data_IF_586228051531
#
_entry.id   IF_586228051531
#
_cell.length_a   1.000
_cell.length_b   1.000
_cell.length_c   1.000
_cell.angle_alpha   90.00
_cell.angle_beta   90.00
_cell.angle_gamma   90.00
#
_symmetry.space_group_name_H-M   'P 1'
#
loop_
_entity.id
_entity.type
_entity.pdbx_description
1 polymer ?
#
# COMPACT_ATOMS: atom_id res chain seq x y z
N UNK A 1 21.74 6.68 -15.87
CA UNK A 1 22.97 5.63 -16.11
C UNK A 1 22.17 4.44 -14.46
N UNK A 2 22.46 3.70 -14.46
CA UNK A 2 22.16 2.89 -13.33
C UNK A 2 23.16 2.19 -12.24
N UNK A 3 24.41 2.67 -12.82
CA UNK A 3 25.40 2.24 -11.92
C UNK A 3 26.02 0.21 -12.27
N UNK A 4 25.42 0.03 -13.38
CA UNK A 4 25.67 -1.22 -13.70
C UNK A 4 27.19 -0.94 -14.36
N UNK A 5 27.92 -2.15 -13.48
CA UNK A 5 29.46 -2.50 -13.85
C UNK A 5 29.66 -3.07 -15.57
N UNK A 6 30.07 -2.44 -16.81
CA UNK A 6 30.57 -3.44 -17.72
C UNK A 6 31.46 -3.98 -17.97
N UNK A 7 32.95 -3.47 -17.72
CA UNK A 7 34.33 -3.39 -17.28
C UNK A 7 34.77 -3.13 -16.23
N UNK A 8 36.07 -3.58 -15.67
CA UNK A 8 36.75 -2.61 -14.83
C UNK A 8 38.35 -2.58 -15.20
N UNK A 9 38.08 -3.36 -16.44
CA UNK A 9 39.61 -3.23 -17.25
C UNK A 9 39.41 -2.54 -18.47
N UNK A 10 38.97 -1.17 -18.93
CA UNK A 10 38.26 -0.29 -19.82
C UNK A 10 40.20 -0.65 -20.85
N UNK A 11 40.91 0.28 -20.26
CA UNK A 11 42.30 0.49 -21.15
C UNK A 11 43.05 -1.48 -21.64
N UNK A 12 42.84 -2.36 -20.31
CA UNK A 12 43.29 -3.64 -20.20
C UNK A 12 42.77 -4.27 -21.64
N UNK A 13 41.33 -4.29 -21.65
CA UNK A 13 40.84 -5.45 -22.18
C UNK A 13 39.35 -4.35 -23.26
N UNK A 14 39.78 -3.47 -24.06
CA UNK A 14 38.98 -3.17 -25.50
C UNK A 14 37.98 -3.87 -25.94
N UNK A 15 37.98 -5.47 -25.98
CA UNK A 15 37.19 -5.93 -26.49
C UNK A 15 35.49 -6.52 -25.58
N UNK A 16 35.94 -5.98 -24.31
CA UNK A 16 34.79 -5.86 -23.26
C UNK A 16 33.81 -4.49 -23.33
N UNK A 17 34.55 -3.37 -23.67
CA UNK A 17 34.04 -2.48 -24.32
C UNK A 17 32.55 -2.22 -24.86
N UNK A 18 31.70 -1.73 -24.22
CA UNK A 18 30.19 -1.56 -24.95
C UNK A 18 30.00 -0.30 -25.04
N UNK A 19 29.31 -0.25 -25.90
CA UNK A 19 28.72 1.81 -25.94
C UNK A 19 27.50 1.79 -24.90
N UNK A 20 26.91 0.93 -24.89
CA UNK A 20 25.03 0.69 -23.77
C UNK A 20 25.38 -0.66 -22.99
N UNK A 21 24.39 0.00 -21.87
CA UNK A 21 24.44 -1.21 -20.68
C UNK A 21 23.27 -1.84 -21.46
N UNK A 22 24.01 -3.59 -21.36
CA UNK A 22 23.06 -4.67 -22.00
C UNK A 22 21.81 -4.53 -21.18
N UNK A 23 21.79 -4.43 -19.80
CA UNK A 23 20.85 -4.48 -18.82
C UNK A 23 19.52 -3.05 -18.66
N UNK A 24 20.19 -2.08 -19.11
CA UNK A 24 19.11 -0.97 -18.76
C UNK A 24 19.10 -0.11 -20.01
N UNK A 25 19.85 -0.39 -21.06
CA UNK A 25 20.13 0.60 -22.34
C UNK A 25 20.67 1.93 -22.07
N UNK A 26 21.18 1.88 -21.25
CA UNK A 26 21.85 3.47 -21.11
C UNK A 26 22.89 3.55 -21.72
N UNK A 27 23.77 4.40 -22.45
CA UNK A 27 24.96 4.88 -22.53
C UNK A 27 26.35 4.67 -21.58
N UNK A 28 27.08 3.83 -21.78
CA UNK A 28 28.48 3.63 -21.52
C UNK A 28 28.82 5.08 -20.69
N UNK A 29 29.50 5.16 -19.93
CA UNK A 29 30.77 6.38 -19.44
C UNK A 29 31.37 5.39 -18.56
N UNK A 30 33.20 5.94 -18.96
CA UNK A 30 34.73 5.63 -18.65
C UNK A 30 34.79 6.96 -17.57
N UNK A 31 34.72 7.77 -17.97
CA UNK A 31 35.40 9.33 -17.39
C UNK A 31 34.07 10.06 -16.11
N UNK A 32 34.66 10.45 -15.26
CA UNK A 32 33.61 11.63 -14.80
C UNK A 32 33.10 13.01 -15.67
N UNK A 33 32.15 13.01 -15.73
CA UNK A 33 30.83 14.17 -16.43
C UNK A 33 31.84 15.38 -15.70
N UNK A 34 32.18 15.18 -15.04
CA UNK A 34 32.09 16.99 -14.45
C UNK A 34 33.90 17.37 -14.68
N UNK A 35 34.87 16.43 -15.18
CA UNK A 35 36.60 16.83 -15.16
C UNK A 35 36.96 15.90 -15.85
N UNK A 36 36.37 15.00 -16.31
CA UNK A 36 37.14 14.37 -17.60
C UNK A 36 37.82 13.06 -17.23
N UNK A 37 38.22 12.88 -15.93
CA UNK A 37 39.08 12.23 -15.69
C UNK A 37 38.35 10.52 -15.61
N UNK A 38 39.35 9.65 -15.47
CA UNK A 38 38.98 8.43 -15.83
C UNK A 38 38.54 8.06 -14.34
N UNK A 39 37.66 6.81 -14.67
CA UNK A 39 36.62 6.20 -13.69
C UNK A 39 37.42 5.63 -13.01
N UNK A 40 38.13 5.15 -11.72
CA UNK A 40 39.16 4.07 -11.45
C UNK A 40 38.32 2.64 -11.49
N UNK A 41 38.92 1.83 -12.02
CA UNK A 41 38.44 0.53 -12.34
C UNK A 41 39.24 -0.35 -11.43
N UNK A 42 39.82 -1.77 -12.04
CA UNK A 42 40.45 -2.86 -11.41
C UNK A 42 41.96 -2.30 -11.12
N UNK A 43 42.28 -2.86 -9.55
CA UNK A 43 43.82 -2.59 -9.95
C UNK A 43 44.40 -3.34 -10.27
N UNK A 44 45.24 -3.20 -11.04
CA UNK A 44 46.51 -4.74 -11.92
C UNK A 44 47.76 -4.23 -11.46
N UNK A 45 48.50 -5.36 -10.80
CA UNK A 45 50.19 -5.66 -11.09
C UNK A 45 50.30 -6.47 -11.91
N UNK A 46 51.03 -6.00 -12.84
CA UNK A 46 52.10 -6.95 -14.63
C UNK A 46 52.39 -8.60 -13.09
N UNK A 47 52.24 -9.56 -14.06
CA UNK A 47 52.70 -10.84 -13.28
C UNK A 47 51.74 -11.68 -12.16
N UNK A 48 50.60 -10.64 -11.27
CA UNK A 48 50.02 -10.85 -10.22
C UNK A 48 48.36 -11.05 -10.73
N UNK A 49 48.00 -12.17 -10.57
CA UNK A 49 46.88 -12.68 -10.27
C UNK A 49 45.81 -12.37 -9.50
N UNK A 50 44.95 -12.01 -9.04
CA UNK A 50 43.84 -11.66 -7.86
C UNK A 50 42.39 -12.68 -8.69
N UNK A 51 41.80 -13.70 -8.10
CA UNK A 51 41.19 -14.22 -8.44
C UNK A 51 39.79 -13.55 -7.32
N UNK A 52 38.75 -13.46 -7.57
CA UNK A 52 37.26 -13.20 -6.37
C UNK A 52 37.01 -11.94 -6.03
N UNK A 53 37.77 -10.87 -6.24
CA UNK A 53 37.56 -9.52 -5.92
C UNK A 53 36.81 -8.90 -7.06
N UNK A 54 35.72 -8.46 -6.29
CA UNK A 54 34.49 -7.47 -7.34
C UNK A 54 35.24 -6.22 -7.06
N UNK A 55 35.65 -5.04 -8.08
CA UNK A 55 36.05 -3.82 -8.23
C UNK A 55 34.81 -2.87 -7.52
N UNK A 56 34.49 -2.35 -6.81
CA UNK A 56 33.27 -1.54 -6.38
C UNK A 56 32.79 -0.58 -7.30
N UNK A 57 31.73 -0.32 -7.82
CA UNK A 57 31.55 1.30 -8.87
C UNK A 57 31.35 1.96 -7.63
N UNK A 58 32.32 3.39 -8.14
CA UNK A 58 32.37 4.37 -7.06
C UNK A 58 31.04 4.73 -7.25
N UNK A 59 31.06 6.13 -5.81
CA UNK A 59 29.77 7.14 -5.61
C UNK A 59 30.37 8.18 -5.85
N UNK A 60 31.72 8.40 -5.79
CA UNK A 60 32.29 10.08 -6.32
C UNK A 60 33.45 9.67 -7.00
N UNK A 61 33.60 11.08 -7.92
CA UNK A 61 34.69 10.85 -8.77
C UNK A 61 36.29 10.90 -7.33
N UNK A 62 37.41 10.16 -7.92
CA UNK A 62 38.17 10.62 -6.92
C UNK A 62 38.88 12.13 -7.47
N UNK A 63 38.92 12.27 -8.22
CA UNK A 63 39.87 13.98 -8.57
C UNK A 63 38.71 14.90 -7.99
N UNK A 64 37.73 15.14 -8.94
CA UNK A 64 36.99 16.30 -8.33
C UNK A 64 35.64 15.92 -7.06
N UNK A 65 35.98 15.04 -6.25
CA UNK A 65 34.58 14.72 -5.47
C UNK A 65 33.13 14.43 -5.97
N UNK A 66 32.82 15.16 -7.22
CA UNK A 66 31.50 15.45 -7.65
C UNK A 66 30.98 14.15 -7.57
N UNK A 67 29.42 13.34 -7.45
CA UNK A 67 28.89 12.13 -7.44
C UNK A 67 28.76 11.63 -8.81
N UNK A 68 28.71 10.77 -8.83
CA UNK A 68 28.27 10.41 -10.60
C UNK A 68 26.95 10.31 -10.45
N UNK A 69 26.66 10.01 -11.98
CA UNK A 69 25.13 10.10 -11.73
C UNK A 69 24.06 9.06 -11.72
N UNK A 70 24.67 7.91 -11.25
CA UNK A 70 23.96 6.62 -10.91
C UNK A 70 23.85 7.19 -8.92
N UNK A 71 24.67 7.98 -8.65
CA UNK A 71 24.09 8.12 -7.31
C UNK A 71 22.85 8.86 -6.90
N UNK A 72 22.89 10.05 -7.36
CA UNK A 72 21.63 10.48 -7.42
C UNK A 72 20.72 9.89 -7.87
N UNK A 73 20.56 9.09 -9.08
CA UNK A 73 19.63 7.94 -9.60
C UNK A 73 19.00 7.04 -8.38
N UNK A 74 20.28 6.90 -7.69
CA UNK A 74 19.87 5.67 -6.38
C UNK A 74 18.88 6.49 -5.32
N UNK A 75 19.28 7.91 -4.68
CA UNK A 75 18.58 8.49 -3.98
C UNK A 75 16.99 8.69 -4.33
N UNK A 76 17.06 8.85 -5.90
CA UNK A 76 15.83 9.32 -6.15
C UNK A 76 14.52 8.04 -6.16
N UNK A 77 15.25 7.24 -6.60
CA UNK A 77 15.04 5.33 -6.54
C UNK A 77 14.52 5.42 -4.71
N UNK A 78 15.30 5.60 -3.97
CA UNK A 78 15.13 5.26 -2.69
C UNK A 78 13.79 6.41 -1.78
N UNK A 79 13.76 7.75 -2.79
CA UNK A 79 12.98 8.40 -1.90
C UNK A 79 11.49 8.48 -3.03
N UNK A 80 11.89 7.73 -3.70
CA UNK A 80 10.26 7.22 -4.39
C UNK A 80 9.51 6.40 -4.51
N UNK A 81 10.65 5.31 -3.54
CA UNK A 81 10.08 4.49 -2.58
C UNK A 81 9.26 4.86 -1.31
N UNK A 82 8.31 5.37 -1.58
CA UNK A 82 6.97 5.21 -0.43
C UNK A 82 7.08 3.93 0.50
N UNK A 83 7.70 3.73 1.52
CA UNK A 83 8.04 3.23 2.36
C UNK A 83 6.78 2.93 3.41
N UNK A 84 5.82 3.80 3.50
CA UNK A 84 4.62 3.82 3.77
C UNK A 84 3.51 2.66 3.63
N UNK A 85 3.77 1.14 3.71
CA UNK A 85 2.25 0.91 3.81
C UNK A 85 0.81 1.54 3.25
N UNK A 86 0.18 1.75 2.17
CA UNK A 86 -0.84 2.67 2.00
C UNK A 86 -2.10 2.05 2.81
N UNK A 87 -1.99 2.47 4.05
CA UNK A 87 -2.65 1.94 4.47
C UNK A 87 -4.10 1.79 4.25
N UNK A 88 -5.52 2.36 3.48
CA UNK A 88 -6.42 2.24 2.51
C UNK A 88 -6.14 1.14 1.61
N UNK A 89 -4.95 1.07 1.23
CA UNK A 89 -5.14 -0.55 0.28
C UNK A 89 -5.06 -1.92 1.09
N UNK A 90 -4.42 -1.72 2.31
CA UNK A 90 -4.04 -2.89 3.04
C UNK A 90 -5.41 -2.56 3.66
N UNK A 91 -6.20 -1.52 4.17
CA UNK A 91 -7.42 -1.82 4.80
C UNK A 91 -8.41 -2.48 3.37
N UNK A 92 -8.35 -1.99 2.20
CA UNK A 92 -9.35 -2.94 1.19
C UNK A 92 -8.57 -4.00 0.82
N UNK A 93 -7.34 -4.55 1.17
CA UNK A 93 -6.78 -6.27 1.22
C UNK A 93 -7.76 -7.12 2.25
N UNK A 94 -8.00 -6.41 3.66
CA UNK A 94 -8.42 -7.00 5.15
C UNK A 94 -9.84 -7.07 4.45
N UNK A 95 -10.49 -6.04 3.94
CA UNK A 95 -11.83 -6.61 3.70
C UNK A 95 -12.39 -7.49 2.56
N UNK A 96 -11.55 -7.36 1.52
CA UNK A 96 -11.81 -8.47 -0.17
C UNK A 96 -11.47 -9.65 0.85
N UNK A 97 -10.58 -9.84 2.26
CA UNK A 97 -10.45 -11.61 2.65
C UNK A 97 -11.10 -12.02 3.58
N UNK A 98 -12.00 -11.09 4.44
CA UNK A 98 -12.77 -11.00 5.07
C UNK A 98 -13.58 -12.14 5.37
N UNK A 99 -14.50 -12.35 4.30
CA UNK A 99 -15.36 -13.30 4.25
C UNK A 99 -14.67 -14.94 3.83
N UNK A 100 -13.64 -15.29 3.61
CA UNK A 100 -12.27 -16.30 4.06
C UNK A 100 -12.12 -16.48 4.89
N UNK A 101 -11.96 -15.55 5.84
CA UNK A 101 -11.44 -16.08 7.59
C UNK A 101 -12.98 -16.09 8.01
N UNK A 102 -14.00 -15.28 7.73
CA UNK A 102 -15.03 -15.83 8.55
C UNK A 102 -15.39 -17.05 8.27
N UNK A 103 -15.01 -17.66 6.92
CA UNK A 103 -15.60 -19.39 6.65
C UNK A 103 -14.66 -20.17 7.28
N UNK A 104 -13.48 -19.60 7.24
CA UNK A 104 -12.31 -20.20 8.15
C UNK A 104 -12.63 -20.45 9.02
N UNK A 105 -13.19 -19.50 10.09
CA UNK A 105 -13.66 -19.77 11.84
C UNK A 105 -14.64 -21.06 11.57
N UNK A 106 -15.81 -21.21 10.82
CA UNK A 106 -16.73 -21.99 10.87
C UNK A 106 -16.14 -23.22 10.87
N UNK A 107 -15.11 -23.78 9.85
CA UNK A 107 -14.36 -25.06 10.14
C UNK A 107 -13.24 -25.34 11.23
N UNK A 108 -13.47 -25.71 12.32
CA UNK A 108 -13.39 -26.16 13.92
C UNK A 108 -13.03 -27.65 13.87
N UNK A 109 -11.46 -27.76 14.98
CA UNK A 109 -11.65 -28.96 15.52
C UNK A 109 -12.42 -29.85 16.13
N UNK A 110 -12.73 -31.20 15.76
CA UNK A 110 -13.73 -31.65 16.48
C UNK A 110 -15.61 -30.78 17.23
N UNK A 111 -15.66 -30.13 16.37
CA UNK A 111 -17.09 -29.56 16.76
C UNK A 111 -17.18 -28.49 17.53
N UNK A 112 -15.96 -27.92 17.91
CA UNK A 112 -15.24 -26.41 19.39
C UNK A 112 -16.22 -25.29 18.94
N UNK A 113 -16.95 -24.79 19.73
CA UNK A 113 -17.61 -23.48 19.21
C UNK A 113 -16.50 -22.42 18.76
N UNK A 114 -17.25 -22.00 17.55
CA UNK A 114 -16.58 -20.74 16.81
C UNK A 114 -16.87 -19.50 16.92
N UNK A 115 -16.54 -18.05 16.74
CA UNK A 115 -17.43 -16.81 16.36
C UNK A 115 -18.70 -17.01 15.35
N UNK A 116 -19.38 -17.41 15.43
CA UNK A 116 -20.47 -16.75 14.24
C UNK A 116 -20.46 -15.34 13.89
N UNK A 117 -20.83 -15.03 13.09
CA UNK A 117 -20.88 -14.06 12.36
C UNK A 117 -21.98 -13.66 11.79
N UNK A 118 -23.25 -13.37 12.69
CA UNK A 118 -24.97 -13.18 12.77
C UNK A 118 -25.04 -12.03 12.36
N UNK A 119 -24.34 -10.73 12.82
CA UNK A 119 -25.01 -9.10 12.75
C UNK A 119 -23.49 -8.24 12.59
N UNK A 120 -24.20 -7.17 12.48
CA UNK A 120 -23.11 -5.99 12.45
C UNK A 120 -21.95 -6.29 13.49
N UNK A 121 -22.38 -6.35 14.86
CA UNK A 121 -21.40 -6.50 15.85
C UNK A 121 -20.19 -7.21 15.90
N UNK A 122 -20.54 -8.35 15.23
CA UNK A 122 -19.71 -9.90 15.09
C UNK A 122 -18.94 -9.57 14.09
N UNK A 123 -19.79 -8.66 13.29
CA UNK A 123 -18.49 -8.33 11.79
C UNK A 123 -17.19 -7.49 12.29
N UNK A 124 -17.84 -6.20 13.85
CA UNK A 124 -16.92 -5.78 13.85
C UNK A 124 -15.70 -5.92 15.00
N UNK A 125 -16.13 -6.73 15.33
CA UNK A 125 -15.29 -7.85 16.42
C UNK A 125 -14.00 -8.70 16.11
N UNK A 126 -14.57 -9.29 14.50
CA UNK A 126 -13.50 -9.97 13.85
C UNK A 126 -12.93 -9.05 12.79
N UNK A 127 -13.51 -7.86 12.01
CA UNK A 127 -12.64 -6.80 12.02
C UNK A 127 -11.64 -6.01 12.24
N UNK A 128 -12.24 -5.98 13.78
CA UNK A 128 -11.33 -4.93 14.49
C UNK A 128 -9.84 -6.22 15.32
N UNK A 129 -10.43 -7.61 14.91
CA UNK A 129 -9.24 -8.64 15.41
C UNK A 129 -7.99 -8.76 14.21
N UNK A 130 -8.17 -8.21 12.83
CA UNK A 130 -7.81 -8.42 11.60
C UNK A 130 -7.43 -6.98 11.33
N UNK A 131 -7.91 -5.91 12.22
CA UNK A 131 -6.75 -4.36 12.35
C UNK A 131 -5.79 -4.21 13.11
N UNK A 132 -6.27 -5.52 14.08
CA UNK A 132 -4.59 -4.93 15.02
C UNK A 132 -3.49 -5.89 14.47
N UNK A 133 -3.34 -6.36 13.37
CA UNK A 133 -2.52 -6.84 13.11
C UNK A 133 -1.93 -5.78 12.52
N UNK A 134 -2.29 -5.02 12.13
CA UNK A 134 -1.49 -3.95 10.86
C UNK A 134 -1.33 -2.24 11.16
N UNK A 135 -2.46 -2.16 12.29
CA UNK A 135 -2.81 -0.73 12.73
C UNK A 135 -2.10 -0.80 14.34
N UNK A 136 -1.70 0.48 14.59
CA UNK A 136 -1.86 0.54 16.07
C UNK A 136 -2.60 1.74 17.08
N UNK A 137 -2.72 2.46 16.45
CA UNK A 137 -4.33 3.63 16.86
C UNK A 137 -5.12 2.81 16.29
N UNK A 138 -6.34 1.73 17.08
CA UNK A 138 -7.52 1.75 16.47
C UNK A 138 -8.38 2.17 17.83
N UNK A 139 -9.13 3.25 16.78
CA UNK A 139 -10.32 3.81 18.26
C UNK A 139 -11.62 2.99 17.79
N UNK A 140 -12.02 2.28 18.91
CA UNK A 140 -14.08 2.00 18.40
C UNK A 140 -14.81 2.78 18.70
N UNK A 141 -15.68 3.02 18.34
CA UNK A 141 -16.48 3.73 19.14
C UNK A 141 -16.41 5.15 19.11
N UNK A 142 -15.75 5.66 17.97
CA UNK A 142 -15.30 7.12 18.51
C UNK A 142 -16.47 8.51 18.24
N UNK A 143 -16.64 9.18 18.87
CA UNK A 143 -17.47 10.36 18.57
C UNK A 143 -17.45 11.40 17.85
N UNK A 144 -18.12 11.81 16.53
CA UNK A 144 -17.69 12.28 16.01
C UNK A 144 -18.73 14.41 16.55
N UNK A 145 -17.73 15.18 15.86
CA UNK A 145 -18.48 16.11 16.30
C UNK A 145 -19.92 16.59 15.75
N UNK A 146 -20.99 17.46 16.48
CA UNK A 146 -21.86 17.58 15.80
C UNK A 146 -22.39 17.72 14.78
N UNK A 147 -23.00 17.21 13.67
CA UNK A 147 -23.31 17.67 12.39
C UNK A 147 -24.80 17.82 12.11
N UNK A 148 -24.98 18.85 11.81
CA UNK A 148 -26.81 19.74 11.74
C UNK A 148 -27.61 19.51 12.63
N UNK A 149 -26.52 19.16 14.35
CA UNK A 149 -27.67 19.08 15.53
C UNK A 149 -27.68 17.64 16.00
N UNK A 150 -26.66 16.45 15.37
CA UNK A 150 -26.75 15.08 15.62
C UNK A 150 -25.34 14.99 15.71
N UNK A 151 -24.65 14.34 17.15
CA UNK A 151 -23.20 13.74 16.74
C UNK A 151 -23.84 12.13 16.90
N UNK A 152 -22.82 11.44 15.51
CA UNK A 152 -22.56 9.65 15.33
C UNK A 152 -21.49 9.68 15.86
N UNK A 153 -21.44 8.28 16.32
CA UNK A 153 -20.39 7.35 16.80
C UNK A 153 -19.96 6.45 15.77
N UNK A 154 -18.84 6.39 15.03
CA UNK A 154 -17.85 5.74 14.05
C UNK A 154 -17.47 4.31 14.60
N UNK A 155 -17.78 3.23 13.53
CA UNK A 155 -17.19 1.87 14.48
C UNK A 155 -16.12 2.19 14.70
N UNK A 156 -15.27 2.38 13.86
CA UNK A 156 -13.64 2.38 14.04
C UNK A 156 -13.16 3.68 13.03
N UNK A 157 -11.91 4.07 14.31
CA UNK A 157 -11.03 5.47 13.66
C UNK A 157 -9.68 4.93 13.32
N UNK A 158 -8.96 4.79 12.53
CA UNK A 158 -7.70 4.58 12.50
C UNK A 158 -6.75 5.88 12.56
N UNK A 159 -6.44 6.16 13.41
CA UNK A 159 -6.08 7.88 14.12
C UNK A 159 -4.97 8.38 13.60
N UNK A 160 -3.82 7.27 12.93
CA UNK A 160 -2.48 7.81 12.42
C UNK A 160 -2.75 7.94 11.09
N UNK A 161 -3.87 6.70 10.08
CA UNK A 161 -4.13 6.90 9.00
C UNK A 161 -4.92 7.87 8.52
N UNK A 162 -5.50 8.22 9.54
CA UNK A 162 -6.93 9.48 9.14
C UNK A 162 -8.15 8.77 8.52
N UNK A 163 -8.36 6.84 8.67
CA UNK A 163 -9.40 6.70 7.79
C UNK A 163 -10.22 6.10 8.80
N UNK A 164 -11.77 6.36 8.44
CA UNK A 164 -12.37 6.21 9.08
C UNK A 164 -13.36 4.99 8.43
N UNK A 165 -13.65 3.73 9.05
CA UNK A 165 -14.28 2.30 8.84
C UNK A 165 -15.68 2.42 9.47
N UNK A 166 -16.43 2.33 8.66
CA UNK A 166 -17.98 2.19 8.72
C UNK A 166 -18.18 0.58 7.99
N UNK A 167 -19.05 0.13 9.17
CA UNK A 167 -19.42 -1.57 8.90
C UNK A 167 -20.77 -1.87 9.20
N UNK A 168 -20.85 -2.15 7.79
CA UNK A 168 -22.91 -2.93 7.76
C UNK A 168 -22.85 -4.63 7.36
N UNK A 169 -24.05 -4.92 8.40
CA UNK A 169 -23.92 -6.57 7.83
C UNK A 169 -25.68 -6.78 7.34
N UNK A 170 -25.81 -6.58 5.80
CA UNK A 170 -27.05 -7.23 5.19
C UNK A 170 -27.98 -8.34 6.12
N UNK A 171 -28.74 -8.43 6.09
CA UNK A 171 -29.89 -9.26 6.23
C UNK A 171 -31.34 -9.02 5.93
N UNK A 172 -32.18 -9.76 6.32
CA UNK A 172 -33.41 -9.63 5.47
C UNK A 172 -34.72 -7.75 5.39
N UNK A 173 -34.07 -7.34 6.74
CA UNK A 173 -35.06 -5.97 6.69
C UNK A 173 -33.23 -4.95 6.56
N UNK A 174 -32.32 -5.22 5.74
CA UNK A 174 -30.98 -4.18 5.49
C UNK A 174 -30.64 -5.01 4.06
N UNK A 175 -31.38 -4.02 2.97
CA UNK A 175 -30.81 -4.69 1.88
C UNK A 175 -30.34 -3.44 1.29
N UNK A 176 -30.30 -3.63 -0.19
CA UNK A 176 -29.02 -2.52 -0.73
C UNK A 176 -29.82 -1.31 -0.77
N UNK A 177 -31.08 -0.96 -0.82
CA UNK A 177 -31.46 0.21 -0.55
C UNK A 177 -31.17 0.84 0.52
N UNK A 178 -32.01 -0.19 2.05
CA UNK A 178 -31.51 0.25 3.27
C UNK A 178 -30.48 0.70 3.48
N UNK A 179 -29.41 -0.24 3.16
CA UNK A 179 -28.03 0.19 3.18
C UNK A 179 -27.43 1.38 2.41
N UNK A 180 -27.95 1.58 1.15
CA UNK A 180 -27.49 2.86 0.28
C UNK A 180 -28.08 4.17 1.42
N UNK A 181 -29.46 3.92 1.68
CA UNK A 181 -30.19 5.47 2.55
C UNK A 181 -28.91 5.25 3.76
N UNK A 182 -28.79 4.31 4.53
CA UNK A 182 -27.79 4.87 5.66
C UNK A 182 -26.73 5.02 5.60
N UNK A 183 -25.85 4.43 4.27
CA UNK A 183 -24.27 5.11 3.91
C UNK A 183 -24.27 6.26 3.61
N UNK A 184 -25.26 7.08 2.78
CA UNK A 184 -25.25 8.51 2.60
C UNK A 184 -25.38 9.09 3.64
N UNK A 185 -26.58 8.85 4.75
CA UNK A 185 -26.44 9.88 5.88
C UNK A 185 -24.71 9.61 6.70
N UNK A 186 -24.52 8.42 7.03
CA UNK A 186 -22.66 7.90 7.27
C UNK A 186 -21.78 8.96 6.68
N UNK A 187 -21.88 8.85 5.74
CA UNK A 187 -20.59 9.27 4.49
C UNK A 187 -20.66 10.89 4.93
N UNK A 188 -21.79 11.50 4.81
CA UNK A 188 -22.43 13.23 5.12
C UNK A 188 -21.76 13.68 6.72
N UNK A 189 -22.17 12.90 7.96
CA UNK A 189 -21.69 12.96 9.03
C UNK A 189 -20.12 12.88 9.31
N UNK A 190 -19.74 11.85 8.81
CA UNK A 190 -18.24 11.39 9.30
C UNK A 190 -17.23 12.90 8.33
N UNK A 191 -17.44 12.73 7.28
CA UNK A 191 -17.15 14.77 6.70
C UNK A 191 -16.34 15.63 7.78
N UNK A 192 -17.36 15.60 8.76
CA UNK A 192 -17.15 16.50 10.00
C UNK A 192 -16.64 15.93 10.66
N UNK A 193 -15.66 15.11 11.09
CA UNK A 193 -14.90 14.38 11.71
C UNK A 193 -13.25 15.13 10.82
N UNK A 194 -12.60 15.55 12.30
CA UNK A 194 -10.94 16.62 11.83
C UNK A 194 -9.97 15.12 11.68
N UNK A 195 -10.06 14.21 11.80
CA UNK A 195 -9.45 13.32 11.36
C UNK A 195 -10.13 12.30 10.56
N UNK A 196 -11.21 12.63 9.68
CA UNK A 196 -11.23 11.80 7.98
C UNK A 196 -11.08 12.32 7.15
N UNK A 197 -9.59 11.59 6.63
CA UNK A 197 -9.57 11.70 5.32
C UNK A 197 -10.12 11.10 4.39
N UNK A 198 -10.13 9.75 4.64
CA UNK A 198 -10.46 8.63 4.21
C UNK A 198 -11.70 7.77 4.75
N UNK A 199 -12.53 7.62 4.15
CA UNK A 199 -13.43 6.52 4.60
C UNK A 199 -14.07 5.59 3.85
N UNK A 200 -14.12 4.01 4.38
CA UNK A 200 -13.89 2.58 4.22
C UNK A 200 -15.90 2.48 4.74
N UNK A 201 -16.30 2.56 3.86
CA UNK A 201 -17.76 1.49 4.28
C UNK A 201 -18.18 0.29 3.76
N UNK A 202 -17.56 -0.92 4.66
CA UNK A 202 -18.14 -2.51 4.74
C UNK A 202 -18.64 -2.95 4.73
N UNK A 203 -19.41 -3.10 3.70
CA UNK A 203 -20.63 -3.76 3.98
C UNK A 203 -20.62 -5.77 3.69
N UNK A 204 -20.82 -6.36 4.84
CA UNK A 204 -20.51 -7.64 4.75
C UNK A 204 -22.19 -8.07 4.44
N UNK A 205 -21.91 -8.98 3.39
CA UNK A 205 -23.23 -9.33 2.51
C UNK A 205 -23.19 -11.17 2.26
N UNK A 206 -23.38 -11.61 3.29
CA UNK A 206 -22.54 -13.07 3.22
C UNK A 206 -23.98 -13.88 2.43
N UNK A 207 -25.17 -13.62 2.23
CA UNK A 207 -26.02 -14.19 1.74
C UNK A 207 -26.65 -13.52 0.46
N UNK A 208 -26.22 -12.18 0.20
CA UNK A 208 -26.64 -11.86 -1.32
C UNK A 208 -27.53 -10.77 -1.56
N UNK A 209 -27.97 -10.66 -0.39
CA UNK A 209 -28.61 -9.42 -0.10
C UNK A 209 -28.83 -8.05 -1.15
N UNK A 210 -27.70 -8.01 -1.41
CA UNK A 210 -27.73 -7.22 -2.73
C UNK A 210 -27.12 -7.85 -3.94
N UNK A 211 -28.41 -7.56 -5.01
CA UNK A 211 -28.50 -7.92 -6.07
C UNK A 211 -27.53 -7.69 -7.09
N UNK A 212 -27.02 -6.30 -6.82
CA UNK A 212 -25.95 -5.41 -8.01
C UNK A 212 -25.09 -4.74 -6.71
N UNK A 213 -24.21 -5.53 -6.24
CA UNK A 213 -22.80 -4.77 -5.37
C UNK A 213 -22.16 -3.77 -6.06
N UNK A 214 -21.67 -4.19 -7.32
CA UNK A 214 -21.07 -3.49 -7.86
C UNK A 214 -21.48 -2.14 -8.59
N UNK A 215 -22.66 -1.97 -8.78
CA UNK A 215 -23.38 -0.80 -8.67
C UNK A 215 -24.16 0.32 -8.17
N UNK A 216 -24.04 -0.55 -6.64
CA UNK A 216 -24.03 0.22 -5.30
C UNK A 216 -22.68 0.75 -4.90
N UNK A 217 -21.54 -0.16 -5.06
CA UNK A 217 -20.05 0.08 -4.50
C UNK A 217 -19.96 1.97 -5.67
N UNK A 218 -20.51 1.63 -6.72
CA UNK A 218 -20.08 2.54 -7.88
C UNK A 218 -20.72 4.30 -7.50
N UNK A 219 -21.77 3.72 -7.41
CA UNK A 219 -22.90 5.12 -6.87
C UNK A 219 -22.47 5.78 -5.79
N UNK A 220 -21.73 5.13 -4.80
CA UNK A 220 -21.62 5.65 -3.51
C UNK A 220 -19.76 6.08 -2.93
N UNK A 221 -18.74 5.45 -3.72
CA UNK A 221 -17.63 5.83 -3.98
C UNK A 221 -17.16 6.57 -5.08
N UNK A 222 -16.72 7.28 -4.07
CA UNK A 222 -16.31 8.51 -4.72
C UNK A 222 -14.94 9.91 -3.67
N UNK A 223 -14.02 10.74 -4.52
CA UNK A 223 -13.14 11.18 -3.96
C UNK A 223 -14.09 13.05 -4.18
N UNK A 224 -13.75 13.40 -3.25
CA UNK A 224 -14.56 15.33 -3.19
C UNK A 224 -13.08 15.69 -2.36
N UNK A 225 -12.60 16.83 -2.95
CA UNK A 225 -12.15 17.49 -2.37
C UNK A 225 -10.54 16.83 -1.49
N UNK A 226 -10.53 16.95 -0.11
CA UNK A 226 -9.95 16.02 0.61
C UNK A 226 -10.77 14.48 1.00
N UNK A 227 -11.16 14.40 1.31
CA UNK A 227 -12.32 13.16 1.36
C UNK A 227 -11.93 11.81 0.48
N UNK A 228 -11.62 11.06 0.54
CA UNK A 228 -12.13 9.62 -0.15
C UNK A 228 -12.74 8.50 0.98
N UNK A 229 -13.38 8.53 -0.16
CA UNK A 229 -14.87 7.34 -0.11
C UNK A 229 -14.76 6.54 -0.38
N UNK A 230 -15.01 5.01 0.21
CA UNK A 230 -14.90 4.15 -0.63
C UNK A 230 -15.86 2.66 -0.05
N UNK A 231 -16.51 2.39 -0.79
CA UNK A 231 -17.68 1.67 -0.74
C UNK A 231 -16.91 0.00 -0.71
N UNK A 232 -17.04 -0.81 -0.03
CA UNK A 232 -16.32 -2.36 -0.24
C UNK A 232 -18.25 -3.53 0.32
N UNK A 233 -18.64 -4.11 -0.78
CA UNK A 233 -19.46 -4.68 -0.86
C UNK A 233 -18.89 -6.38 -0.95
N UNK A 234 -18.48 -7.31 0.37
CA UNK A 234 -18.03 -8.68 -0.01
C UNK A 234 -19.07 -9.33 0.76
N UNK A 235 -18.94 -10.85 0.15
CA UNK A 235 -18.26 -11.46 -0.73
C UNK A 235 -18.63 -10.99 -2.18
N UNK A 236 -17.79 -11.07 -3.05
CA UNK A 236 -18.04 -10.71 -4.54
C UNK A 236 -18.76 -12.01 -5.25
N UNK A 237 -19.57 -12.00 -5.98
CA UNK A 237 -19.83 -13.07 -7.21
C UNK A 237 -20.75 -13.66 -6.47
N UNK A 238 -22.26 -13.59 -5.98
CA UNK A 238 -23.20 -14.16 -5.63
C UNK A 238 -24.10 -14.35 -7.03
#
# INVERSE_FOLDING_TARGET
MNGHQITDSYHRSPEFRRKHCSKCGAETIHQCQACGFDIRGDYHVEGVFAVGFRTPVPTHCENCGKPFPWLEKKKQLAEAVDTTVDGFKLLEHICSRFHLVAKQLRTRYSDRPSLLVNDEYDVQDLLHALLRVHFEDIRPEEWTPSYAGASSRVDFLLKDEQIIVEVKKTRATLKAKDVGEQLIVDIQRYRAHPDCKKLICFVYDPEGWVANPRGLENDLTRSEGDLEVKVLIVPKGH
#
